data_IF_036347216025
#
_entry.id   IF_036347216025
#
_cell.length_a   1.000
_cell.length_b   1.000
_cell.length_c   1.000
_cell.angle_alpha   90.00
_cell.angle_beta   90.00
_cell.angle_gamma   90.00
#
_symmetry.space_group_name_H-M   'P 1'
#
loop_
_entity.id
_entity.type
_entity.pdbx_description
1 polymer ?
#
# COMPACT_ATOMS: atom_id res chain seq x y z
N UNK A 1 -6.91 -50.10 -3.70
CA UNK A 1 -6.61 -48.65 -4.15
C UNK A 1 -6.02 -47.73 -2.79
N UNK A 2 -4.77 -47.30 -2.54
CA UNK A 2 -4.77 -46.57 -1.16
C UNK A 2 -5.23 -44.95 -1.99
N UNK A 3 -5.60 -44.70 -0.46
CA UNK A 3 -6.05 -43.38 -1.20
C UNK A 3 -5.15 -42.36 0.01
N UNK A 4 -3.98 -42.02 -1.06
CA UNK A 4 -3.15 -40.67 -1.35
C UNK A 4 -3.62 -39.96 -0.06
N UNK A 5 -3.28 -39.37 1.27
CA UNK A 5 -3.09 -38.17 1.88
C UNK A 5 -3.50 -37.34 1.06
N UNK A 6 -4.94 -36.81 1.50
CA UNK A 6 -4.98 -34.86 1.34
C UNK A 6 -4.07 -34.24 1.85
N UNK A 7 -3.01 -33.61 1.24
CA UNK A 7 -1.83 -33.11 1.66
C UNK A 7 -2.43 -31.25 1.79
N UNK A 8 -2.97 -31.09 3.14
CA UNK A 8 -3.27 -29.93 3.44
C UNK A 8 -2.10 -28.81 3.04
N UNK A 9 -2.38 -28.18 1.83
CA UNK A 9 -1.22 -27.19 2.06
C UNK A 9 -1.09 -25.95 2.99
N UNK A 10 -0.49 -26.23 3.88
CA UNK A 10 0.13 -25.22 5.57
C UNK A 10 0.88 -23.82 5.04
N UNK A 11 0.74 -23.67 3.70
CA UNK A 11 1.48 -22.54 3.27
C UNK A 11 0.88 -21.37 3.71
N UNK A 12 1.70 -20.46 4.84
CA UNK A 12 1.20 -19.17 5.09
C UNK A 12 1.03 -17.88 4.08
N UNK A 13 0.06 -17.68 3.49
CA UNK A 13 -0.13 -16.36 2.96
C UNK A 13 0.77 -15.52 3.01
N UNK A 14 1.61 -14.86 2.15
CA UNK A 14 2.71 -14.17 2.41
C UNK A 14 2.15 -12.53 2.58
N UNK A 15 0.87 -12.02 1.66
CA UNK A 15 -0.33 -11.34 2.55
C UNK A 15 -0.72 -10.76 3.80
N UNK A 16 -1.09 -12.06 4.65
CA UNK A 16 -1.35 -12.39 5.87
C UNK A 16 -0.51 -11.92 6.90
N UNK A 17 1.05 -12.21 6.32
CA UNK A 17 2.13 -11.78 7.19
C UNK A 17 2.59 -10.30 7.02
N UNK A 18 2.41 -9.83 6.06
CA UNK A 18 2.96 -8.36 5.70
C UNK A 18 1.87 -7.68 6.08
N UNK A 19 0.67 -7.61 6.41
CA UNK A 19 -0.17 -6.66 6.54
C UNK A 19 -0.15 -7.04 8.82
N UNK A 20 -0.32 -8.25 9.34
CA UNK A 20 0.63 -8.24 10.60
C UNK A 20 1.55 -7.40 11.24
N UNK A 21 2.94 -7.72 10.45
CA UNK A 21 4.03 -7.12 10.29
C UNK A 21 3.39 -5.41 10.68
N UNK A 22 2.66 -5.27 9.60
CA UNK A 22 2.51 -3.69 9.37
C UNK A 22 1.66 -3.44 10.35
N UNK A 23 0.74 -4.09 11.13
CA UNK A 23 0.03 -3.86 12.73
C UNK A 23 0.91 -3.69 13.89
N UNK A 24 1.63 -4.85 13.91
CA UNK A 24 2.57 -4.81 14.81
C UNK A 24 3.61 -3.95 14.76
N UNK A 25 4.07 -3.17 13.71
CA UNK A 25 5.14 -2.28 13.82
C UNK A 25 4.60 -0.38 14.12
N UNK A 26 2.78 -0.93 13.72
CA UNK A 26 2.12 0.79 13.86
C UNK A 26 1.70 0.28 16.07
N UNK A 27 1.91 -1.08 16.17
CA UNK A 27 1.54 -1.16 17.73
C UNK A 27 2.76 -0.32 18.18
N UNK A 28 3.98 -1.06 18.21
CA UNK A 28 5.78 -0.34 18.95
C UNK A 28 5.55 0.91 18.39
N UNK A 29 5.40 1.88 17.49
CA UNK A 29 5.60 3.17 17.23
C UNK A 29 4.67 3.73 18.41
N UNK A 30 3.64 3.28 18.66
CA UNK A 30 2.43 3.83 19.95
C UNK A 30 3.01 3.98 21.30
N UNK A 31 4.23 3.03 21.42
CA UNK A 31 4.90 2.68 22.81
C UNK A 31 5.96 2.84 22.83
N UNK A 32 7.04 3.72 21.25
CA UNK A 32 8.34 4.38 22.13
C UNK A 32 8.33 5.75 21.96
N UNK A 33 8.78 6.89 22.71
CA UNK A 33 9.32 8.11 22.70
C UNK A 33 10.31 8.34 21.56
N UNK A 34 11.29 7.31 21.32
CA UNK A 34 12.61 7.38 20.89
C UNK A 34 12.47 7.95 19.09
N UNK A 35 12.87 9.31 18.77
CA UNK A 35 12.78 10.02 17.55
C UNK A 35 13.32 9.10 16.27
N UNK A 36 14.33 8.09 16.72
CA UNK A 36 15.16 7.68 15.38
C UNK A 36 14.03 5.94 15.22
N UNK A 37 13.80 5.49 16.22
CA UNK A 37 13.36 4.58 16.36
C UNK A 37 11.95 4.72 15.47
N UNK A 38 10.98 5.66 15.58
CA UNK A 38 9.94 5.76 15.36
C UNK A 38 10.21 6.26 13.47
N UNK A 39 11.62 7.12 13.20
CA UNK A 39 11.94 6.93 11.50
C UNK A 39 11.99 6.04 11.13
N UNK A 40 12.70 5.16 11.71
CA UNK A 40 13.00 3.62 11.36
C UNK A 40 11.88 3.06 10.89
N UNK A 41 10.62 2.76 11.78
CA UNK A 41 9.27 2.03 12.06
C UNK A 41 8.71 2.93 10.58
N UNK A 42 8.48 4.20 10.60
CA UNK A 42 7.90 4.57 9.64
C UNK A 42 8.61 4.43 8.27
N UNK A 43 9.57 4.34 8.22
CA UNK A 43 10.27 3.72 6.62
C UNK A 43 9.71 2.21 6.71
N UNK A 44 9.73 1.24 7.17
CA UNK A 44 9.80 -0.13 7.25
C UNK A 44 8.25 -0.65 6.53
N UNK A 45 7.45 0.25 7.64
CA UNK A 45 5.66 0.49 7.19
C UNK A 45 5.84 1.03 5.65
N UNK A 46 6.53 2.22 5.46
CA UNK A 46 6.24 2.45 3.94
C UNK A 46 6.61 1.79 2.83
N UNK A 47 7.59 1.17 3.19
CA UNK A 47 8.29 -0.18 2.34
C UNK A 47 7.51 -1.44 2.16
N UNK A 48 6.74 -2.18 3.64
CA UNK A 48 5.73 -3.05 3.74
C UNK A 48 4.68 -2.90 2.89
N UNK A 49 3.63 -1.54 2.93
CA UNK A 49 2.61 -1.44 2.09
C UNK A 49 2.72 -1.72 0.60
N UNK A 50 4.11 -1.40 -0.01
CA UNK A 50 4.24 -1.39 -1.19
C UNK A 50 4.31 -2.47 -1.21
N UNK A 51 4.69 -3.56 -0.43
CA UNK A 51 5.14 -4.93 -0.95
C UNK A 51 4.00 -5.81 -0.65
N UNK A 52 3.27 -5.11 0.50
CA UNK A 52 1.52 -5.47 0.03
C UNK A 52 0.61 -5.25 -0.90
N UNK A 53 1.23 -4.37 -1.30
CA UNK A 53 0.60 -3.93 -2.65
C UNK A 53 0.51 -5.08 -4.18
N UNK A 54 1.93 -4.54 -3.82
CA UNK A 54 2.63 -5.97 -4.91
C UNK A 54 1.77 -7.33 -4.73
N UNK A 55 1.84 -7.89 -3.62
CA UNK A 55 1.11 -9.24 -3.07
C UNK A 55 -0.34 -9.37 -3.30
N UNK A 56 -0.92 -8.74 -2.83
CA UNK A 56 -2.27 -8.43 -3.30
C UNK A 56 -2.39 -8.55 -4.80
N UNK A 57 -1.79 -7.38 -5.67
CA UNK A 57 -1.74 -7.72 -7.13
C UNK A 57 -1.45 -9.03 -7.54
N UNK A 58 -0.45 -9.32 -7.28
CA UNK A 58 -0.11 -10.75 -7.50
C UNK A 58 -1.22 -11.78 -7.66
N UNK A 59 -1.56 -12.42 -6.29
CA UNK A 59 -2.93 -13.05 -6.17
C UNK A 59 -3.81 -12.58 -6.78
N UNK A 60 -4.21 -11.41 -7.03
CA UNK A 60 -5.39 -10.78 -8.07
C UNK A 60 -5.05 -11.15 -9.46
N UNK A 61 -4.15 -11.36 -9.81
CA UNK A 61 -3.75 -11.45 -11.51
C UNK A 61 -3.66 -12.78 -11.99
N UNK A 62 -2.78 -13.68 -10.45
CA UNK A 62 -2.74 -15.11 -10.75
C UNK A 62 -3.74 -16.09 -10.27
N UNK A 63 -4.26 -15.27 -10.10
CA UNK A 63 -6.11 -15.92 -9.91
C UNK A 63 -6.75 -16.14 -11.04
N UNK A 64 -7.26 -14.88 -11.75
CA UNK A 64 -7.46 -14.45 -13.34
C UNK A 64 -7.24 -15.23 -14.24
N UNK A 65 -5.70 -15.45 -14.41
CA UNK A 65 -4.72 -15.90 -15.32
C UNK A 65 -5.10 -17.42 -15.32
N UNK A 66 -4.94 -17.98 -13.69
CA UNK A 66 -5.04 -19.46 -13.81
C UNK A 66 -6.79 -19.73 -14.25
N UNK A 67 -7.76 -18.74 -13.57
CA UNK A 67 -9.29 -18.95 -14.38
C UNK A 67 -9.23 -19.26 -15.78
N UNK A 68 -8.43 -18.32 -16.68
CA UNK A 68 -8.80 -18.07 -18.17
C UNK A 68 -8.32 -19.18 -18.40
N UNK A 69 -6.95 -19.44 -18.34
CA UNK A 69 -6.32 -20.79 -18.78
C UNK A 69 -7.18 -22.31 -18.26
N UNK A 70 -7.97 -22.12 -17.09
CA UNK A 70 -9.33 -23.50 -17.48
C UNK A 70 -10.03 -23.48 -18.15
N UNK A 71 -10.65 -21.93 -18.58
CA UNK A 71 -11.83 -21.64 -19.16
C UNK A 71 -11.19 -21.69 -21.09
N UNK A 72 -10.13 -21.25 -21.35
CA UNK A 72 -9.90 -21.50 -22.74
C UNK A 72 -9.41 -22.87 -23.44
N UNK A 73 -10.16 -23.13 -24.59
CA UNK A 73 -9.75 -24.38 -25.51
C UNK A 73 -8.30 -23.98 -26.60
N UNK A 74 -8.17 -22.91 -26.27
CA UNK A 74 -7.08 -22.14 -27.43
C UNK A 74 -5.50 -22.39 -26.78
N UNK A 75 -4.99 -22.85 -27.42
CA UNK A 75 -3.85 -23.42 -27.32
C UNK A 75 -2.41 -22.14 -27.35
N UNK A 76 -2.68 -21.53 -28.49
CA UNK A 76 -1.69 -20.18 -28.20
C UNK A 76 -2.18 -19.10 -27.21
N UNK A 77 -3.26 -18.65 -26.99
CA UNK A 77 -3.95 -17.93 -25.67
C UNK A 77 -3.57 -18.63 -24.76
N UNK A 78 -3.45 -19.67 -24.23
CA UNK A 78 -2.80 -20.35 -22.98
C UNK A 78 -1.26 -20.20 -23.09
N UNK A 79 -0.74 -20.15 -24.16
CA UNK A 79 0.77 -20.03 -24.05
C UNK A 79 1.11 -19.09 -23.24
N UNK A 80 0.26 -17.56 -24.25
CA UNK A 80 0.60 -16.29 -24.01
C UNK A 80 0.09 -16.36 -22.45
N UNK A 81 -0.59 -16.69 -21.78
CA UNK A 81 -1.22 -16.97 -19.81
C UNK A 81 -0.40 -17.31 -19.10
N UNK A 82 0.02 -18.78 -19.91
CA UNK A 82 1.49 -19.31 -18.64
C UNK A 82 2.88 -18.46 -18.69
N UNK A 83 2.69 -17.70 -20.10
CA UNK A 83 4.43 -16.69 -19.91
C UNK A 83 3.84 -15.17 -19.40
N UNK A 84 2.47 -14.95 -19.24
CA UNK A 84 2.45 -13.58 -18.17
C UNK A 84 2.50 -13.75 -16.98
N UNK A 85 1.72 -15.57 -16.44
CA UNK A 85 2.40 -16.26 -15.18
C UNK A 85 4.00 -16.00 -14.13
N UNK A 86 4.40 -16.52 -15.58
CA UNK A 86 5.76 -16.40 -15.32
C UNK A 86 6.46 -14.81 -14.95
N UNK A 87 5.73 -13.92 -15.95
CA UNK A 87 6.39 -13.03 -15.38
C UNK A 87 5.90 -11.96 -14.10
N UNK A 88 4.71 -12.64 -13.77
CA UNK A 88 4.08 -12.00 -12.23
C UNK A 88 5.21 -12.85 -11.28
N UNK A 89 5.44 -13.60 -10.92
CA UNK A 89 6.59 -14.00 -9.87
C UNK A 89 8.08 -13.15 -9.34
N UNK A 90 8.30 -12.10 -10.73
CA UNK A 90 9.26 -11.53 -10.30
C UNK A 90 9.03 -10.11 -11.05
N UNK A 91 7.41 -9.48 -10.84
CA UNK A 91 7.07 -8.23 -11.33
C UNK A 91 7.36 -7.05 -10.18
N UNK A 92 7.91 -5.85 -10.73
CA UNK A 92 7.81 -4.69 -10.14
C UNK A 92 6.45 -4.15 -10.19
N UNK A 93 6.17 -3.13 -9.25
CA UNK A 93 5.11 -2.24 -9.64
C UNK A 93 4.80 -1.44 -10.99
N UNK A 94 5.98 -1.26 -12.07
CA UNK A 94 5.88 -1.02 -13.41
C UNK A 94 5.54 -2.37 -13.99
N UNK A 95 5.91 -3.33 -14.02
CA UNK A 95 5.54 -4.43 -14.72
C UNK A 95 4.15 -5.09 -14.04
N UNK A 96 3.35 -5.17 -13.26
CA UNK A 96 2.12 -4.88 -12.51
C UNK A 96 0.93 -4.32 -12.93
N UNK A 97 1.46 -2.52 -13.31
CA UNK A 97 0.83 -2.42 -13.99
C UNK A 97 0.36 -2.46 -15.87
N UNK A 98 1.62 -2.86 -16.18
CA UNK A 98 1.96 -3.57 -17.85
C UNK A 98 1.01 -4.86 -18.15
N UNK A 99 1.23 -5.30 -16.83
CA UNK A 99 0.76 -6.89 -17.25
C UNK A 99 -1.19 -6.82 -16.53
N UNK A 100 -1.43 -5.69 -15.85
CA UNK A 100 -2.80 -5.95 -15.75
C UNK A 100 -3.57 -5.14 -16.89
N UNK A 101 -2.54 -4.12 -17.34
CA UNK A 101 -3.29 -3.70 -18.90
C UNK A 101 -3.74 -4.81 -20.13
N UNK A 102 -2.96 -5.42 -19.62
CA UNK A 102 -2.83 -6.93 -20.63
C UNK A 102 -3.39 -7.78 -20.20
N UNK A 103 -4.58 -8.42 -18.89
CA UNK A 103 -5.04 -9.05 -18.51
C UNK A 103 -6.26 -8.62 -18.06
N UNK A 104 -6.50 -7.26 -17.91
CA UNK A 104 -7.79 -7.01 -16.90
C UNK A 104 -8.41 -5.57 -18.55
N UNK A 105 -9.67 -5.90 -18.20
CA UNK A 105 -10.35 -4.70 -19.60
C UNK A 105 -10.76 -3.49 -19.74
N UNK A 106 -9.84 -3.06 -17.88
CA UNK A 106 -9.27 -1.28 -17.97
C UNK A 106 -7.85 -1.60 -17.37
N UNK A 107 -6.88 -0.38 -17.35
CA UNK A 107 -6.02 0.11 -16.64
C UNK A 107 -6.59 -0.06 -14.86
N UNK A 108 -5.05 -0.61 -14.15
CA UNK A 108 -5.50 0.00 -12.68
C UNK A 108 -6.05 1.17 -12.35
N UNK A 109 -5.36 2.08 -12.64
CA UNK A 109 -6.29 3.71 -12.57
C UNK A 109 -7.51 3.78 -12.95
N UNK A 110 -8.19 2.84 -13.75
CA UNK A 110 -9.94 2.76 -13.65
C UNK A 110 -10.72 2.76 -12.45
N UNK A 111 -10.16 1.95 -11.66
CA UNK A 111 -10.68 0.95 -10.40
C UNK A 111 -10.92 1.92 -9.27
N UNK A 112 -9.94 2.80 -9.49
CA UNK A 112 -9.40 3.96 -7.97
C UNK A 112 -9.84 5.40 -8.32
N UNK A 113 -10.18 5.52 -7.55
CA UNK A 113 -10.35 7.33 -7.42
C UNK A 113 -8.74 8.49 -7.83
N UNK A 114 -8.41 9.19 -8.67
CA UNK A 114 -7.42 9.74 -8.93
C UNK A 114 -6.32 10.41 -7.40
N UNK A 115 -7.09 10.42 -6.32
CA UNK A 115 -6.08 10.98 -5.28
C UNK A 115 -5.92 9.49 -4.88
N UNK A 116 -6.37 8.52 -4.21
CA UNK A 116 -5.65 7.10 -4.23
C UNK A 116 -4.80 6.72 -5.14
N UNK A 117 -4.97 6.88 -6.51
CA UNK A 117 -4.13 6.78 -7.63
C UNK A 117 -2.72 7.82 -7.51
N UNK A 118 -2.64 8.72 -7.47
CA UNK A 118 -1.78 9.28 -7.15
C UNK A 118 -1.11 9.27 -5.53
N UNK A 119 -1.75 9.31 -4.65
CA UNK A 119 -0.83 8.84 -3.43
C UNK A 119 -0.36 7.33 -3.68
N UNK A 120 -0.79 6.23 -4.29
CA UNK A 120 -0.43 4.80 -4.63
C UNK A 120 0.98 5.35 -5.03
N UNK A 121 1.01 6.20 -6.47
CA UNK A 121 2.21 7.07 -7.07
C UNK A 121 3.04 7.33 -6.07
N UNK A 122 2.94 8.18 -5.16
CA UNK A 122 3.93 8.72 -4.62
C UNK A 122 4.73 7.97 -3.41
N UNK A 123 3.47 7.08 -2.73
CA UNK A 123 4.57 6.20 -2.13
C UNK A 123 5.23 4.87 -3.10
N UNK A 124 5.20 4.33 -3.42
CA UNK A 124 5.89 3.92 -4.65
C UNK A 124 7.35 4.58 -5.29
N UNK A 125 7.12 6.19 -5.58
CA UNK A 125 8.11 6.85 -5.45
C UNK A 125 8.95 7.28 -4.41
N UNK A 126 8.69 7.66 -2.93
CA UNK A 126 8.86 7.08 -2.24
C UNK A 126 9.94 5.94 -1.25
N UNK A 127 9.06 4.39 -1.68
CA UNK A 127 9.58 3.78 -1.81
C UNK A 127 11.40 3.55 -2.61
N UNK A 128 10.86 3.63 -3.65
CA UNK A 128 12.30 3.52 -4.45
C UNK A 128 13.05 4.54 -4.24
N UNK A 129 13.20 5.37 -3.10
CA UNK A 129 13.85 6.37 -3.42
C UNK A 129 14.49 6.43 -1.88
N UNK A 130 14.12 5.51 -0.85
CA UNK A 130 14.57 4.93 0.43
C UNK A 130 15.09 3.59 -0.01
N UNK A 131 14.86 2.56 -0.62
CA UNK A 131 15.66 1.36 -1.21
C UNK A 131 16.41 1.55 -1.41
N UNK A 132 17.12 2.86 -2.52
CA UNK A 132 18.06 2.65 -3.73
C UNK A 132 19.10 4.27 -2.39
N UNK A 133 19.05 3.87 -1.33
CA UNK A 133 19.60 5.03 -0.60
C UNK A 133 20.13 6.36 -1.30
N UNK A 134 19.03 6.67 -1.53
CA UNK A 134 19.54 8.08 -2.08
C UNK A 134 19.45 9.39 -1.55
N UNK A 135 20.28 10.33 -1.44
CA UNK A 135 20.27 11.25 -0.82
C UNK A 135 19.42 12.24 -0.87
N UNK A 136 18.49 12.74 0.51
CA UNK A 136 17.96 13.96 0.46
C UNK A 136 18.39 15.22 0.10
N UNK A 137 18.52 15.40 -0.80
CA UNK A 137 18.42 16.94 -1.52
C UNK A 137 17.99 18.06 -1.04
N UNK A 138 17.96 18.71 -0.21
CA UNK A 138 17.55 20.22 0.50
C UNK A 138 18.18 21.52 0.92
N UNK A 139 18.00 22.49 0.18
CA UNK A 139 18.30 23.79 0.50
C UNK A 139 17.63 24.14 1.90
N UNK A 140 18.46 25.13 2.59
CA UNK A 140 18.08 26.11 3.15
C UNK A 140 17.95 27.43 2.90
N UNK A 141 16.82 27.78 2.67
CA UNK A 141 16.69 29.57 2.68
C UNK A 141 16.21 30.42 2.95
N UNK A 142 16.92 31.51 3.07
CA UNK A 142 16.25 32.96 4.33
C UNK A 142 14.94 33.76 3.37
N UNK A 143 14.02 33.72 3.22
CA UNK A 143 13.14 34.01 2.46
C UNK A 143 11.54 35.08 3.29
N UNK A 144 11.24 36.43 3.29
CA UNK A 144 10.50 36.79 3.91
C UNK A 144 10.32 36.55 5.51
N UNK A 145 11.66 37.09 5.46
CA UNK A 145 12.18 37.12 7.29
C UNK A 145 12.32 35.40 7.96
N UNK A 146 12.23 34.40 7.09
CA UNK A 146 11.97 33.11 7.78
C UNK A 146 12.74 32.31 6.66
N UNK A 147 12.87 31.56 7.62
CA UNK A 147 13.63 30.00 7.39
C UNK A 147 12.87 29.50 6.31
N UNK A 148 13.17 28.84 5.30
CA UNK A 148 12.49 27.41 4.22
C UNK A 148 13.11 26.75 3.64
N UNK A 149 12.82 25.25 4.01
CA UNK A 149 13.46 24.21 3.85
C UNK A 149 12.88 24.19 2.07
N UNK A 150 13.29 23.79 0.83
CA UNK A 150 13.24 23.34 -0.07
C UNK A 150 14.01 21.89 0.00
N UNK A 151 12.79 21.28 -0.63
CA UNK A 151 13.54 20.05 -1.08
C UNK A 151 13.70 19.71 -2.65
N UNK A 152 14.55 18.92 -3.14
CA UNK A 152 14.72 18.65 -4.53
C UNK A 152 14.11 17.54 -5.02
N UNK A 153 13.22 17.48 -6.40
CA UNK A 153 13.26 16.54 -7.39
C UNK A 153 11.89 15.32 -7.18
N UNK A 154 12.22 14.53 -6.28
CA UNK A 154 11.22 13.46 -5.86
C UNK A 154 10.61 13.88 -4.69
N UNK A 155 11.56 14.09 -3.91
CA UNK A 155 11.27 14.64 -2.13
C UNK A 155 10.39 15.75 -2.29
N UNK A 156 10.01 16.96 -2.92
CA UNK A 156 9.54 17.95 -3.71
C UNK A 156 8.14 17.47 -3.92
N UNK A 157 7.93 16.52 -4.69
CA UNK A 157 6.85 15.63 -5.67
C UNK A 157 5.79 15.27 -4.15
N UNK A 158 6.86 14.67 -3.49
CA UNK A 158 5.84 13.99 -2.08
C UNK A 158 5.71 14.92 -1.39
N UNK A 159 6.41 15.99 -0.89
CA UNK A 159 6.15 17.04 -0.15
C UNK A 159 4.96 17.71 -0.84
N UNK A 160 4.54 18.20 -2.06
CA UNK A 160 3.92 18.97 -2.26
C UNK A 160 2.36 17.81 -2.54
N UNK A 161 2.51 16.87 -2.53
CA UNK A 161 1.39 15.92 -2.63
C UNK A 161 0.71 16.39 -0.94
N UNK A 162 1.78 15.66 -0.01
CA UNK A 162 0.83 15.80 1.44
C UNK A 162 0.42 17.19 1.84
N UNK A 163 0.92 18.70 1.10
CA UNK A 163 0.64 19.57 1.31
C UNK A 163 -1.03 19.73 0.66
N UNK A 164 -1.33 19.25 -0.93
CA UNK A 164 -2.36 19.43 -1.33
C UNK A 164 -3.26 18.26 -0.63
N UNK A 165 -3.07 16.93 0.06
CA UNK A 165 -4.00 16.43 1.26
C UNK A 165 -3.94 16.97 2.21
N UNK A 166 -3.53 18.14 2.64
CA UNK A 166 -3.54 18.65 3.61
C UNK A 166 -2.93 17.86 5.22
N UNK A 167 -1.88 16.58 5.01
CA UNK A 167 -1.51 15.75 5.53
C UNK A 167 -0.60 16.78 6.44
N UNK A 168 0.29 18.02 6.20
CA UNK A 168 0.90 18.40 6.35
C UNK A 168 0.80 19.44 6.56
N UNK A 169 0.26 20.62 7.97
CA UNK A 169 0.48 21.72 8.13
C UNK A 169 1.22 22.70 7.61
N UNK A 170 0.99 23.82 6.91
CA UNK A 170 1.69 24.97 6.48
C UNK A 170 2.91 25.38 7.60
N UNK A 171 2.62 25.58 8.88
CA UNK A 171 3.47 25.95 9.48
C UNK A 171 4.16 24.85 10.52
N UNK A 172 4.40 23.76 10.55
CA UNK A 172 5.11 22.85 9.87
C UNK A 172 6.25 23.23 8.89
N UNK A 173 6.90 21.96 8.37
CA UNK A 173 8.10 22.42 7.36
C UNK A 173 9.33 22.99 7.54
N UNK A 174 9.11 24.30 8.85
CA UNK A 174 9.59 25.45 9.25
C UNK A 174 10.69 24.59 10.58
N UNK A 175 9.94 23.62 11.36
CA UNK A 175 10.94 22.71 12.13
C UNK A 175 12.32 22.16 11.34
N UNK A 176 13.07 21.47 11.90
CA UNK A 176 14.44 21.28 11.60
C UNK A 176 14.32 19.46 11.40
N UNK A 177 13.41 19.18 11.76
CA UNK A 177 12.62 17.09 11.44
C UNK A 177 12.26 17.62 9.87
N UNK A 178 12.73 16.35 9.25
CA UNK A 178 12.45 15.75 8.05
C UNK A 178 10.75 14.95 8.46
N UNK A 179 9.85 15.58 7.77
CA UNK A 179 8.73 15.55 7.71
C UNK A 179 7.50 14.33 7.21
N UNK A 180 8.48 14.14 5.95
CA UNK A 180 7.83 12.79 4.68
C UNK A 180 7.95 11.41 5.49
N UNK A 181 8.54 11.35 6.78
CA UNK A 181 8.03 9.78 7.02
C UNK A 181 8.03 10.20 8.69
N UNK A 182 7.13 11.22 8.90
CA UNK A 182 5.93 11.22 10.27
C UNK A 182 5.21 10.31 10.17
N UNK A 183 4.69 10.26 11.49
CA UNK A 183 3.89 9.49 11.79
C UNK A 183 2.14 9.52 10.84
N UNK A 184 1.73 11.08 10.81
CA UNK A 184 0.82 11.76 9.70
C UNK A 184 0.93 11.35 8.71
N UNK A 185 2.77 11.30 7.96
CA UNK A 185 2.81 10.88 6.59
C UNK A 185 2.38 9.01 6.43
N UNK A 186 3.03 8.42 6.97
CA UNK A 186 3.03 7.14 7.59
C UNK A 186 1.57 6.81 7.48
N UNK A 187 0.43 7.70 8.64
CA UNK A 187 -1.00 7.25 8.91
C UNK A 187 -1.70 7.39 7.21
N UNK A 188 -1.08 8.54 6.34
CA UNK A 188 -2.02 8.89 5.53
C UNK A 188 -1.64 7.60 4.13
N UNK A 189 -0.27 7.11 4.39
CA UNK A 189 0.07 6.20 3.41
C UNK A 189 -0.79 4.71 3.82
N UNK A 190 -1.15 4.88 4.93
CA UNK A 190 -1.91 3.50 5.39
C UNK A 190 -3.41 3.06 4.99
N UNK A 191 -4.00 4.56 5.27
CA UNK A 191 -5.17 4.51 4.84
C UNK A 191 -5.40 5.04 3.24
N UNK A 192 -4.52 5.49 2.26
CA UNK A 192 -4.27 5.13 0.93
C UNK A 192 -4.32 3.68 0.69
N UNK A 193 -3.37 2.97 1.34
CA UNK A 193 -3.25 1.50 0.79
C UNK A 193 -4.63 0.90 0.69
N UNK A 194 -5.37 0.67 1.92
CA UNK A 194 -6.67 0.29 2.55
C UNK A 194 -7.31 0.42 1.64
N UNK A 195 -7.70 1.79 1.59
CA UNK A 195 -8.64 2.02 0.53
C UNK A 195 -8.33 1.83 -1.47
N UNK A 196 -7.03 1.93 -1.94
CA UNK A 196 -6.35 1.04 -2.99
C UNK A 196 -6.70 -0.25 -2.97
N UNK A 197 -6.44 -0.95 -1.82
CA UNK A 197 -6.85 -2.21 -2.16
C UNK A 197 -8.10 -3.05 -1.92
N UNK A 198 -9.36 -1.88 -1.44
CA UNK A 198 -10.50 -2.56 -1.18
C UNK A 198 -11.11 -2.12 -2.47
N UNK A 199 -10.88 -0.94 -2.91
CA UNK A 199 -11.47 -0.58 -4.33
C UNK A 199 -10.85 -1.41 -5.51
N UNK A 200 -9.63 -2.55 -5.50
CA UNK A 200 -9.34 -2.75 -6.38
C UNK A 200 -9.58 -4.35 -6.16
N UNK A 201 -10.27 -4.94 -5.70
CA UNK A 201 -10.28 -5.85 -5.04
C UNK A 201 -11.59 -5.89 -5.35
N UNK A 202 -12.38 -5.28 -5.11
CA UNK A 202 -14.36 -5.38 -5.02
C UNK A 202 -14.29 -5.46 -6.50
N UNK A 203 -13.82 -4.15 -7.86
CA UNK A 203 -14.14 -4.16 -8.66
C UNK A 203 -13.59 -4.89 -9.66
N UNK A 204 -12.32 -5.67 -9.40
CA UNK A 204 -12.01 -6.31 -10.49
C UNK A 204 -12.67 -7.56 -10.01
N UNK A 205 -13.06 -8.35 -9.04
CA UNK A 205 -13.79 -9.35 -8.98
C UNK A 205 -15.45 -8.92 -9.67
N UNK A 206 -15.38 -8.20 -9.37
CA UNK A 206 -17.39 -7.85 -9.37
C UNK A 206 -17.52 -7.63 -11.38
N UNK A 207 -16.11 -7.39 -11.96
CA UNK A 207 -15.95 -7.34 -13.47
C UNK A 207 -15.68 -9.02 -14.11
N UNK A 208 -15.11 -9.82 -12.70
CA UNK A 208 -15.05 -11.30 -13.40
C UNK A 208 -16.19 -11.82 -12.80
N UNK A 209 -17.27 -11.30 -12.37
CA UNK A 209 -18.19 -12.01 -12.04
C UNK A 209 -18.74 -12.48 -11.24
N UNK A 210 -17.64 -12.37 -9.68
CA UNK A 210 -17.50 -13.06 -8.92
C UNK A 210 -18.81 -12.16 -7.94
N UNK A 211 -19.11 -13.59 -7.37
CA UNK A 211 -19.98 -13.22 -6.10
C UNK A 211 -19.92 -12.29 -4.86
N UNK A 212 -20.36 -11.27 -4.51
CA UNK A 212 -20.36 -10.33 -3.47
C UNK A 212 -19.97 -10.95 -2.57
N UNK A 213 -20.59 -12.26 -1.79
CA UNK A 213 -20.01 -12.98 -0.62
C UNK A 213 -19.06 -13.91 -0.88
N UNK A 214 -18.32 -14.19 -2.31
CA UNK A 214 -17.33 -14.48 -2.50
C UNK A 214 -16.08 -13.26 -2.12
N UNK A 215 -16.73 -12.62 -2.59
CA UNK A 215 -15.69 -11.13 -2.43
C UNK A 215 -14.60 -10.73 -1.02
N UNK A 216 -16.63 -10.94 -0.34
CA UNK A 216 -16.21 -10.57 1.60
C UNK A 216 -15.30 -11.85 2.19
N UNK A 217 -15.51 -13.02 2.00
CA UNK A 217 -15.01 -14.34 2.34
C UNK A 217 -13.36 -14.06 1.61
N UNK A 218 -13.08 -13.67 0.57
CA UNK A 218 -11.83 -13.55 0.48
C UNK A 218 -11.09 -12.26 1.26
N UNK A 219 -11.85 -11.23 1.14
CA UNK A 219 -11.20 -10.28 2.08
C UNK A 219 -11.11 -10.62 3.74
N UNK A 220 -12.46 -11.50 3.81
CA UNK A 220 -12.34 -12.02 5.72
C UNK A 220 -10.85 -13.05 5.74
N UNK A 221 -10.22 -13.87 4.52
CA UNK A 221 -9.67 -14.39 5.01
C UNK A 221 -8.15 -13.66 4.80
N UNK A 222 -8.11 -12.88 3.66
CA UNK A 222 -6.93 -11.96 3.68
C UNK A 222 -7.25 -10.68 5.35
N UNK A 223 -8.07 -10.66 6.03
CA UNK A 223 -7.77 -9.57 6.89
C UNK A 223 -7.99 -10.24 8.25
N UNK A 224 -9.04 -11.64 8.09
CA UNK A 224 -9.40 -11.86 9.83
C UNK A 224 -8.72 -12.86 10.21
N UNK A 225 -7.58 -13.57 8.98
CA UNK A 225 -6.86 -14.57 9.94
C UNK A 225 -5.35 -14.21 10.61
N UNK A 226 -5.50 -13.19 11.04
CA UNK A 226 -4.83 -12.15 12.03
C UNK A 226 -5.91 -11.70 13.22
N UNK A 227 -6.67 -11.59 13.63
CA UNK A 227 -7.31 -11.31 14.94
C UNK A 227 -7.35 -9.46 14.49
N UNK A 228 -7.23 -8.80 13.66
CA UNK A 228 -6.94 -7.76 13.45
C UNK A 228 -8.45 -6.79 13.29
N UNK A 229 -8.44 -6.88 14.71
CA UNK A 229 -10.15 -5.99 15.14
C UNK A 229 -9.95 -4.22 14.54
N UNK A 230 -10.00 -4.39 13.14
CA UNK A 230 -10.54 -2.56 12.41
C UNK A 230 -11.35 -1.67 13.21
N UNK A 231 -12.25 -2.05 13.98
CA UNK A 231 -13.25 -1.52 14.48
C UNK A 231 -12.55 -0.80 15.86
N UNK A 232 -11.67 -1.58 16.41
CA UNK A 232 -11.14 -1.36 17.87
C UNK A 232 -9.61 -0.55 17.30
N UNK A 233 -9.02 -0.60 16.44
CA UNK A 233 -8.22 0.04 15.78
C UNK A 233 -8.17 1.65 15.11
N UNK A 234 -9.50 1.44 14.45
CA UNK A 234 -9.94 2.55 13.89
C UNK A 234 -11.56 2.86 14.16
N UNK A 235 -11.64 3.06 15.29
CA UNK A 235 -13.29 3.50 15.75
C UNK A 235 -13.80 4.44 15.35
N UNK A 236 -15.09 4.20 14.62
CA UNK A 236 -15.63 5.10 13.96
C UNK A 236 -15.61 6.92 14.80
N UNK A 237 -15.06 7.96 14.02
CA UNK A 237 -14.93 8.45 14.82
C UNK A 237 -16.14 9.21 15.47
N UNK A 238 -16.45 9.55 16.92
CA UNK A 238 -17.44 9.45 17.62
C UNK A 238 -17.35 11.42 17.76
N UNK A 239 -18.04 12.20 17.58
CA UNK A 239 -17.36 13.70 17.88
C UNK A 239 -17.24 14.05 18.84
N UNK A 240 -15.61 13.40 19.19
CA UNK A 240 -15.01 14.32 20.37
C UNK A 240 -14.07 15.09 19.51
N UNK A 241 -14.30 16.35 19.86
CA UNK A 241 -12.95 17.56 19.64
C UNK A 241 -12.10 16.79 20.33
N UNK A 242 -10.95 16.42 20.16
CA UNK A 242 -9.38 17.04 20.78
C UNK A 242 -9.14 18.13 20.81
N UNK A 243 -8.77 18.85 21.50
CA UNK A 243 -7.94 20.54 21.33
C UNK A 243 -6.60 20.17 20.84
N UNK A 244 -6.27 20.68 19.92
CA UNK A 244 -4.74 20.96 19.59
C UNK A 244 -3.57 20.97 20.83
N UNK A 245 -4.32 21.29 21.82
CA UNK A 245 -3.14 21.59 22.85
C UNK A 245 -2.52 20.09 23.80
N UNK A 246 -3.70 19.39 23.53
CA UNK A 246 -2.66 18.39 24.11
C UNK A 246 -2.06 16.94 23.65
N UNK A 247 -0.65 17.64 23.04
CA UNK A 247 0.67 17.07 22.55
C UNK A 247 1.79 17.30 22.98
N UNK A 248 2.79 16.69 23.78
CA UNK A 248 3.89 16.84 23.74
C UNK A 248 4.53 16.81 22.93
N UNK A 249 5.51 18.33 22.27
CA UNK A 249 6.20 17.53 21.28
C UNK A 249 5.64 17.71 19.53
#
# INVERSE_FOLDING_TARGET
MEKKPTSYNNSIQTTGYLISHIHWLNKIRKTTNEPDIIKGINISISILLCTYIESILNELLESIIEKRIKETNDTSYKRVLETIQMKLTKASWNQYLDISKTILPKTLNYYVDNETWKGIKILFSLRNVIVHGKEIKAKLLFQDDNYKIEYSGIYEKILDYFKEQKVLKSHQLRSSGHKILSIQSTNHFIKITDKFIDKIIIKILEEQGVSHGEIFSYRFNILGNHGIDYEEIYPKSQNTKMNDDDLPF
#
